data_IF_825297983442
#
_entry.id   IF_825297983442
#
_cell.length_a   1.000
_cell.length_b   1.000
_cell.length_c   1.000
_cell.angle_alpha   90.00
_cell.angle_beta   90.00
_cell.angle_gamma   90.00
#
_symmetry.space_group_name_H-M   'P 1'
#
loop_
_entity.id
_entity.type
_entity.pdbx_description
1 polymer ?
#
# COMPACT_ATOMS: atom_id res chain seq x y z
N UNK A 1 29.21 -12.09 12.72
CA UNK A 1 28.27 -11.40 12.16
C UNK A 1 28.41 -11.11 10.56
N UNK A 2 27.56 -11.61 10.10
CA UNK A 2 27.34 -11.16 8.71
C UNK A 2 26.78 -9.69 8.60
N UNK A 3 27.65 -8.63 7.95
CA UNK A 3 26.75 -7.67 7.49
C UNK A 3 25.02 -7.90 7.17
N UNK A 4 24.05 -7.05 8.07
CA UNK A 4 22.82 -7.46 7.03
C UNK A 4 22.77 -6.29 5.92
N UNK A 5 23.08 -6.81 5.03
CA UNK A 5 23.17 -6.56 3.29
C UNK A 5 21.34 -6.67 3.06
N UNK A 6 20.41 -5.78 3.91
CA UNK A 6 19.59 -4.76 3.71
C UNK A 6 19.68 -3.93 2.32
N UNK A 7 18.92 -4.49 1.24
CA UNK A 7 18.57 -2.68 0.74
C UNK A 7 18.01 -1.68 1.50
N UNK A 8 17.93 -0.87 1.39
CA UNK A 8 17.24 0.74 1.94
C UNK A 8 15.82 0.12 1.06
N UNK A 9 14.52 0.62 2.04
CA UNK A 9 13.28 -0.20 1.64
C UNK A 9 13.21 1.59 0.62
N UNK A 10 12.38 1.65 -0.26
CA UNK A 10 12.17 2.61 -0.62
C UNK A 10 10.81 3.52 -0.49
N UNK A 11 10.85 4.62 0.59
CA UNK A 11 9.43 5.29 0.99
C UNK A 11 9.26 6.16 -0.80
N UNK A 12 7.45 6.37 -0.79
CA UNK A 12 7.52 6.85 -1.82
C UNK A 12 6.33 8.25 -1.83
N UNK A 13 5.97 7.50 -0.54
CA UNK A 13 5.24 8.57 0.19
C UNK A 13 4.78 7.74 1.70
N UNK A 14 4.22 8.14 2.80
CA UNK A 14 4.49 7.33 3.78
C UNK A 14 3.31 6.83 3.87
N UNK A 15 2.34 5.99 3.16
CA UNK A 15 1.78 5.33 2.91
C UNK A 15 1.89 4.11 2.28
N UNK A 16 3.11 4.46 1.11
CA UNK A 16 3.70 3.19 0.32
C UNK A 16 5.15 3.34 0.25
N UNK A 17 5.55 3.08 0.98
CA UNK A 17 6.76 2.33 1.58
C UNK A 17 6.98 0.81 0.13
N UNK A 18 7.89 0.81 -0.56
CA UNK A 18 8.50 -0.15 -0.92
C UNK A 18 9.74 -1.13 -1.05
N UNK A 19 9.27 -2.40 -0.54
CA UNK A 19 9.95 -3.03 0.05
C UNK A 19 10.72 -4.07 -1.40
N UNK A 20 12.12 -4.13 -0.73
CA UNK A 20 13.18 -5.30 -0.81
C UNK A 20 12.50 -6.42 -0.89
N UNK A 21 12.90 -7.83 -1.63
CA UNK A 21 12.65 -9.05 -1.49
C UNK A 21 12.69 -9.65 -0.37
N UNK A 22 13.53 -9.03 0.44
CA UNK A 22 13.91 -9.66 1.57
C UNK A 22 12.95 -9.44 2.69
N UNK A 23 12.73 -7.72 2.52
CA UNK A 23 11.84 -7.31 3.64
C UNK A 23 10.58 -7.83 3.05
N UNK A 24 10.12 -7.68 2.27
CA UNK A 24 8.44 -8.42 1.64
C UNK A 24 8.32 -9.83 1.85
N UNK A 25 9.64 -10.64 2.18
CA UNK A 25 9.60 -11.93 2.78
C UNK A 25 9.33 -11.95 3.65
N UNK A 26 10.54 -10.71 5.09
CA UNK A 26 10.00 -11.18 6.32
C UNK A 26 8.58 -10.52 6.69
N UNK A 27 7.86 -9.63 5.88
CA UNK A 27 6.81 -9.19 6.50
C UNK A 27 6.06 -10.37 6.08
N UNK A 28 5.49 -10.74 4.71
CA UNK A 28 4.68 -11.93 4.86
C UNK A 28 4.93 -13.21 6.22
N UNK A 29 6.22 -13.60 6.25
CA UNK A 29 6.50 -14.38 7.59
C UNK A 29 6.04 -13.55 8.91
N UNK A 30 6.27 -12.46 9.34
CA UNK A 30 6.51 -12.18 10.99
C UNK A 30 4.58 -11.55 11.45
N UNK A 31 3.59 -11.69 10.55
CA UNK A 31 2.04 -11.07 10.80
C UNK A 31 1.28 -12.63 11.33
N UNK A 32 0.85 -11.89 12.32
CA UNK A 32 -0.02 -13.23 13.04
C UNK A 32 -1.01 -13.89 13.02
N UNK A 33 -1.98 -13.52 11.41
CA UNK A 33 -2.99 -14.04 10.61
C UNK A 33 -3.60 -13.05 10.35
N UNK A 34 -4.67 -13.23 8.87
CA UNK A 34 -4.87 -15.24 8.44
C UNK A 34 -4.36 -15.01 7.28
N UNK A 35 -2.72 -14.49 7.30
CA UNK A 35 -1.67 -14.58 6.22
C UNK A 35 -1.41 -16.02 5.38
N UNK A 36 -1.72 -16.83 6.04
CA UNK A 36 -1.71 -18.57 5.81
C UNK A 36 -2.24 -18.58 4.46
N UNK A 37 -2.68 -17.78 4.09
CA UNK A 37 -3.78 -17.54 2.49
C UNK A 37 -3.34 -16.54 2.44
N UNK A 38 -2.60 -15.44 2.28
CA UNK A 38 -2.07 -14.11 1.91
C UNK A 38 -0.94 -15.13 1.12
N UNK A 39 0.21 -16.43 1.77
CA UNK A 39 1.45 -17.14 0.86
C UNK A 39 0.61 -17.52 -0.23
N UNK A 40 -0.53 -18.11 -0.47
CA UNK A 40 -1.01 -18.32 -1.54
C UNK A 40 -1.49 -17.65 -2.95
N UNK A 41 -2.60 -16.60 -1.87
CA UNK A 41 -3.11 -16.03 -3.12
C UNK A 41 -2.24 -14.76 -3.30
N UNK A 42 -1.43 -14.30 -2.75
CA UNK A 42 -0.98 -12.57 -2.82
C UNK A 42 0.68 -13.09 -2.08
N UNK A 43 1.10 -11.67 -2.16
CA UNK A 43 2.60 -11.38 -1.83
C UNK A 43 2.71 -9.45 -1.02
N UNK A 44 2.96 -9.38 -0.29
CA UNK A 44 3.44 -7.89 0.40
C UNK A 44 4.49 -7.71 -0.45
N UNK A 45 4.32 -6.63 -1.15
CA UNK A 45 5.43 -5.52 -1.97
C UNK A 45 5.56 -4.37 -1.24
N UNK A 46 4.72 -3.58 -0.74
CA UNK A 46 5.06 -2.42 -0.02
C UNK A 46 4.23 -2.43 1.54
N UNK A 47 4.61 -1.70 2.24
CA UNK A 47 3.79 -1.41 3.47
C UNK A 47 3.60 0.10 3.85
N UNK A 48 2.84 0.45 4.81
CA UNK A 48 2.55 2.31 5.24
C UNK A 48 3.65 1.96 6.36
N UNK A 49 3.61 3.21 6.52
CA UNK A 49 4.47 3.92 7.44
C UNK A 49 3.80 3.27 9.34
N UNK A 50 2.75 3.04 9.32
CA UNK A 50 1.74 2.68 10.17
C UNK A 50 1.81 1.20 10.32
N UNK A 51 2.44 0.01 9.99
CA UNK A 51 2.31 -1.25 9.52
C UNK A 51 1.39 -1.92 8.61
N UNK A 52 0.56 -1.21 8.07
CA UNK A 52 -0.61 -2.03 6.57
C UNK A 52 0.25 -2.39 5.79
N UNK A 53 -0.65 -3.46 4.66
CA UNK A 53 0.27 -4.02 3.86
C UNK A 53 -0.35 -3.90 2.43
N UNK A 54 0.42 -3.73 1.38
CA UNK A 54 0.15 -3.84 -0.07
C UNK A 54 0.31 -4.74 -0.73
N UNK A 55 -0.53 -5.45 -0.79
CA UNK A 55 -0.40 -6.68 -2.07
C UNK A 55 -0.61 -7.16 -3.29
N UNK A 56 -0.05 -7.66 -3.58
CA UNK A 56 -0.20 -8.08 -5.19
C UNK A 56 -0.94 -9.61 -5.21
N UNK A 57 -1.70 -9.68 -6.45
CA UNK A 57 -2.08 -11.50 -6.32
C UNK A 57 -1.17 -12.57 -7.39
N UNK A 58 -1.53 -13.69 -6.73
CA UNK A 58 -0.32 -14.03 -7.29
C UNK A 58 -0.71 -14.67 -8.67
N UNK A 59 -2.42 -14.78 -8.76
CA UNK A 59 -2.81 -15.57 -9.93
C UNK A 59 -2.36 -14.94 -11.73
N UNK A 60 -1.47 -13.65 -11.37
CA UNK A 60 -1.01 -13.30 -12.61
C UNK A 60 -1.96 -12.12 -13.18
N UNK A 61 -2.60 -11.54 -12.37
CA UNK A 61 -3.93 -10.55 -13.08
C UNK A 61 -2.79 -9.06 -11.94
N UNK A 62 -2.12 -9.09 -11.20
CA UNK A 62 -1.57 -8.03 -10.42
C UNK A 62 -2.33 -7.29 -9.58
N UNK A 63 -3.00 -7.73 -9.29
CA UNK A 63 -4.36 -7.05 -8.61
C UNK A 63 -3.71 -6.26 -7.53
N UNK A 64 -4.02 -5.45 -7.05
CA UNK A 64 -3.25 -5.35 -5.83
C UNK A 64 -4.58 -5.05 -5.07
N UNK A 65 -4.01 -5.74 -3.44
CA UNK A 65 -5.07 -5.87 -2.48
C UNK A 65 -3.93 -4.61 -1.26
N UNK A 66 -5.25 -4.55 -0.04
CA UNK A 66 -4.50 -3.65 1.17
C UNK A 66 -4.79 -4.08 2.28
N UNK A 67 -4.64 -4.50 3.31
CA UNK A 67 -4.29 -5.40 4.06
C UNK A 67 -4.05 -4.66 5.79
N UNK A 68 -4.96 -3.91 6.44
CA UNK A 68 -5.02 -3.11 7.79
C UNK A 68 -4.65 -3.92 8.48
N UNK A 69 -3.63 -3.65 9.06
CA UNK A 69 -3.27 -4.62 10.16
C UNK A 69 -3.84 -4.48 11.69
N UNK A 70 -4.62 -3.57 12.19
CA UNK A 70 -4.91 -3.31 13.42
C UNK A 70 -6.64 -4.25 13.30
N UNK A 71 -6.47 -4.94 12.36
CA UNK A 71 -7.63 -5.85 12.13
C UNK A 71 -7.12 -7.40 12.56
N UNK A 72 -6.11 -7.40 12.59
CA UNK A 72 -5.23 -8.47 13.31
C UNK A 72 -5.35 -9.75 12.82
N UNK A 73 -5.72 -10.75 13.41
CA UNK A 73 -5.83 -12.21 13.16
C UNK A 73 -7.26 -12.31 11.96
N UNK A 74 -8.04 -11.62 12.05
CA UNK A 74 -9.56 -11.76 10.91
C UNK A 74 -9.11 -10.89 10.09
N UNK A 75 -8.03 -10.40 9.92
CA UNK A 75 -7.55 -9.32 8.58
C UNK A 75 -7.57 -10.16 7.42
N UNK A 76 -8.60 -9.52 6.57
CA UNK A 76 -8.93 -9.82 4.79
C UNK A 76 -8.15 -9.01 4.05
N UNK A 77 -7.75 -9.17 3.06
CA UNK A 77 -7.14 -8.83 1.83
C UNK A 77 -8.11 -8.09 1.12
N UNK A 78 -8.36 -6.96 1.55
CA UNK A 78 -9.47 -5.74 0.20
C UNK A 78 -8.45 -5.86 -1.02
N UNK A 79 -9.30 -5.86 -1.92
CA UNK A 79 -9.31 -5.73 -3.45
C UNK A 79 -9.32 -4.24 -3.75
N UNK A 80 -7.96 -3.30 -4.09
CA UNK A 80 -8.12 -1.92 -4.47
C UNK A 80 -8.54 -1.73 -5.75
N UNK A 81 -9.16 -2.47 -6.92
CA UNK A 81 -8.99 -2.47 -8.58
C UNK A 81 -8.25 -1.31 -9.30
N UNK A 82 -7.12 -1.61 -7.90
CA UNK A 82 -5.98 -1.37 -8.66
C UNK A 82 -4.72 -2.04 -9.53
N UNK A 83 -3.93 -2.12 -10.70
CA UNK A 83 -3.06 -2.85 -10.66
C UNK A 83 -1.52 -1.85 -10.51
N UNK A 84 -0.68 -2.95 -10.69
CA UNK A 84 0.87 -1.86 -10.19
C UNK A 84 1.12 -1.10 -10.44
N UNK A 85 0.72 -0.61 -12.21
CA UNK A 85 1.23 1.14 -12.56
C UNK A 85 0.13 2.04 -12.01
N UNK A 86 -1.16 1.80 -11.58
CA UNK A 86 -1.75 2.55 -11.06
C UNK A 86 -1.45 2.79 -9.43
N UNK A 87 -1.22 1.85 -8.72
CA UNK A 87 -0.88 1.69 -7.48
C UNK A 87 0.43 2.55 -7.20
N UNK A 88 1.57 2.90 -8.28
CA UNK A 88 2.23 3.48 -8.16
C UNK A 88 2.36 4.88 -8.64
N UNK A 89 1.42 5.16 -9.34
CA UNK A 89 0.68 6.72 -9.52
C UNK A 89 -0.12 7.54 -8.39
N UNK A 90 -0.97 6.24 -7.60
CA UNK A 90 -1.12 6.82 -6.05
C UNK A 90 -0.80 7.09 -5.43
N UNK A 91 0.91 6.21 -5.37
CA UNK A 91 2.14 6.48 -4.00
C UNK A 91 2.92 7.55 -4.36
N UNK A 92 2.99 8.02 -5.78
CA UNK A 92 3.49 9.43 -6.13
C UNK A 92 2.68 10.51 -5.89
N UNK A 93 1.26 10.26 -6.11
CA UNK A 93 0.45 11.36 -5.37
C UNK A 93 0.19 11.49 -4.28
N UNK A 94 0.31 10.69 -3.35
CA UNK A 94 0.44 10.37 -1.84
C UNK A 94 1.28 11.61 -1.16
N UNK A 95 3.07 10.70 -2.04
CA UNK A 95 3.90 12.06 -1.57
C UNK A 95 3.89 13.29 -2.17
N UNK A 96 2.84 13.88 -3.26
CA UNK A 96 3.26 14.93 -3.37
C UNK A 96 2.14 15.79 -2.43
N UNK A 97 1.26 15.31 -2.28
CA UNK A 97 0.36 15.46 -1.10
C UNK A 97 0.75 15.75 0.10
N UNK A 98 1.61 14.57 0.51
CA UNK A 98 2.55 15.03 2.20
C UNK A 98 3.20 15.88 1.80
N UNK A 99 4.09 16.72 0.53
CA UNK A 99 4.56 17.56 0.79
C UNK A 99 4.06 18.84 0.46
N UNK A 100 2.60 19.41 0.69
CA UNK A 100 2.07 20.69 0.60
C UNK A 100 2.58 20.71 1.98
N UNK A 101 2.86 22.14 2.51
CA UNK A 101 2.67 22.63 3.60
C UNK A 101 1.36 23.06 4.13
N UNK A 102 0.91 22.48 5.19
CA UNK A 102 -0.32 23.26 5.48
C UNK A 102 -1.49 23.60 4.75
N UNK A 103 -1.59 24.24 3.23
CA UNK A 103 -2.81 24.76 2.81
C UNK A 103 -3.49 23.92 2.38
N UNK A 104 -4.04 23.01 3.20
CA UNK A 104 -4.92 22.03 2.60
C UNK A 104 -6.35 22.38 3.20
N UNK A 105 -6.76 23.10 2.24
CA UNK A 105 -8.01 23.02 1.91
C UNK A 105 -9.19 22.23 1.62
N UNK A 106 -10.35 22.48 1.45
CA UNK A 106 -11.17 21.56 0.88
C UNK A 106 -11.28 21.81 -0.55
N UNK A 107 -10.55 22.35 -0.96
CA UNK A 107 -10.49 22.44 -2.96
C UNK A 107 -9.45 21.64 -2.85
N UNK A 108 -8.35 21.24 -2.33
CA UNK A 108 -7.04 20.43 -2.06
C UNK A 108 -8.05 19.24 -1.97
N UNK A 109 -8.64 18.91 -0.98
CA UNK A 109 -9.02 17.39 -0.71
C UNK A 109 -9.90 17.39 -1.75
N UNK A 110 -10.56 17.88 -2.44
CA UNK A 110 -11.52 17.83 -3.69
C UNK A 110 -10.50 17.38 -4.81
N UNK A 111 -9.74 17.90 -5.16
CA UNK A 111 -8.51 17.76 -6.51
C UNK A 111 -7.89 16.31 -5.68
N UNK A 112 -7.39 15.92 -4.75
CA UNK A 112 -6.94 14.83 -4.44
C UNK A 112 -8.24 13.55 -4.86
N UNK A 113 -9.20 13.89 -4.04
CA UNK A 113 -10.27 12.60 -4.67
C UNK A 113 -10.55 12.55 -6.12
N UNK A 114 -10.22 13.87 -7.28
CA UNK A 114 -10.57 14.16 -8.48
C UNK A 114 -9.19 13.32 -9.22
N UNK A 115 -8.18 13.37 -8.68
CA UNK A 115 -7.16 12.67 -9.13
C UNK A 115 -6.78 11.23 -8.87
N UNK A 116 -7.03 11.13 -7.68
CA UNK A 116 -7.39 9.43 -7.43
C UNK A 116 -8.57 8.61 -8.32
N UNK A 117 -9.37 9.15 -8.56
CA UNK A 117 -10.78 8.82 -9.53
C UNK A 117 -10.45 8.51 -11.16
N UNK A 118 -9.23 9.52 -11.33
CA UNK A 118 -9.01 9.38 -12.40
C UNK A 118 -7.64 8.51 -12.74
N UNK A 119 -6.82 7.70 -11.35
CA UNK A 119 -6.17 7.08 -11.29
C UNK A 119 -7.17 5.32 -11.04
N UNK A 120 -7.85 5.32 -10.64
CA UNK A 120 -8.79 3.90 -10.93
C UNK A 120 -10.09 4.31 -10.00
N UNK A 121 -11.27 4.29 -10.99
CA UNK A 121 -12.98 4.50 -10.27
C UNK A 121 -13.58 4.08 -8.97
N UNK A 122 -13.48 4.77 -8.18
CA UNK A 122 -14.12 5.19 -7.04
C UNK A 122 -12.94 4.73 -6.10
N UNK A 123 -11.71 4.88 -6.27
CA UNK A 123 -10.47 5.18 -5.61
C UNK A 123 -10.80 5.64 -4.16
N UNK A 124 -11.16 7.29 -4.45
CA UNK A 124 -11.15 7.86 -3.44
C UNK A 124 -12.37 7.59 -2.22
N UNK A 125 -12.99 6.67 -3.11
CA UNK A 125 -14.32 5.60 -1.38
C UNK A 125 -13.27 4.99 -0.88
N UNK A 126 -12.14 4.02 -1.46
CA UNK A 126 -11.66 2.82 -1.59
C UNK A 126 -10.27 2.89 -1.01
N UNK A 127 -9.90 3.86 -1.12
CA UNK A 127 -8.77 4.62 -0.48
C UNK A 127 -8.86 4.26 1.20
N UNK A 128 -7.71 3.53 2.07
CA UNK A 128 -7.94 3.45 3.58
C UNK A 128 -7.31 4.15 4.44
N UNK A 129 -6.90 5.36 4.23
CA UNK A 129 -6.81 6.48 5.06
C UNK A 129 -8.08 7.96 4.76
N UNK A 130 -8.23 8.52 5.65
CA UNK A 130 -8.58 9.67 5.50
C UNK A 130 -8.33 10.81 4.94
N UNK A 131 -8.70 11.80 4.36
CA UNK A 131 -7.88 13.33 3.67
C UNK A 131 -8.80 14.71 4.45
#
# INVERSE_FOLDING_TARGET
>A
MQPDHRWPAREISGDCVFLDARQALSELRGRDAPLARLGQDWRVFAVSGTGDAWLMSLDGQQRIGFLDHDQGAEAVAQPMALNFGQWLQLADLMGQWEAMDDDLDDEAVAQLSRLMEQISHGLSRRYPYAF
#
